data_IF_498268612622
#
_entry.id   IF_498268612622
#
_cell.length_a   1.000
_cell.length_b   1.000
_cell.length_c   1.000
_cell.angle_alpha   90.00
_cell.angle_beta   90.00
_cell.angle_gamma   90.00
#
_symmetry.space_group_name_H-M   'P 1'
#
loop_
_entity.id
_entity.type
_entity.pdbx_description
1 polymer ?
#
# COMPACT_ATOMS: atom_id res chain seq x y z
N UNK A 1 24.74 21.39 -7.14
CA UNK A 1 24.13 20.66 -6.08
C UNK A 1 22.98 20.40 -6.10
N UNK A 2 22.26 19.56 -6.54
CA UNK A 2 20.91 18.91 -6.59
C UNK A 2 19.66 20.03 -5.86
N UNK A 3 18.69 21.16 -6.46
CA UNK A 3 17.98 21.76 -5.71
C UNK A 3 16.74 21.12 -5.55
N UNK A 4 16.55 19.93 -5.66
CA UNK A 4 15.31 19.22 -6.00
C UNK A 4 14.65 18.40 -4.60
N UNK A 5 14.20 18.77 -3.48
CA UNK A 5 13.34 17.84 -2.88
C UNK A 5 12.55 16.69 -3.77
N UNK A 6 12.80 15.34 -3.74
CA UNK A 6 12.16 14.41 -4.57
C UNK A 6 11.21 13.98 -3.00
N UNK A 7 9.92 13.70 -3.25
CA UNK A 7 9.13 13.29 -2.52
C UNK A 7 8.85 11.91 -3.29
N UNK A 8 8.50 10.32 -2.53
CA UNK A 8 8.31 9.64 -3.26
C UNK A 8 7.30 8.96 -2.25
N UNK A 9 5.96 8.48 -2.72
CA UNK A 9 5.25 7.23 -1.76
C UNK A 9 5.36 5.46 -2.58
N UNK A 10 6.28 5.31 -2.14
CA UNK A 10 6.50 3.58 -2.47
C UNK A 10 5.66 2.34 -1.84
N UNK A 11 4.64 1.70 -3.20
CA UNK A 11 4.24 0.31 -2.81
C UNK A 11 5.20 -0.68 -2.97
N UNK A 12 5.35 -1.90 -2.27
CA UNK A 12 6.07 -2.72 -1.86
C UNK A 12 6.01 -3.70 -3.36
N UNK A 13 6.77 -4.12 -4.35
CA UNK A 13 6.81 -5.05 -5.42
C UNK A 13 6.86 -5.98 -4.46
N UNK A 14 5.37 -6.97 -3.96
CA UNK A 14 5.31 -8.26 -3.23
C UNK A 14 5.61 -9.02 -4.37
N UNK A 15 5.78 -10.61 -3.47
CA UNK A 15 6.07 -11.58 -4.51
C UNK A 15 4.33 -12.50 -4.52
N UNK A 16 3.91 -12.21 -5.66
CA UNK A 16 3.04 -12.79 -5.39
C UNK A 16 2.74 -14.22 -5.69
N UNK A 17 1.18 -15.23 -4.94
CA UNK A 17 1.74 -16.69 -5.13
C UNK A 17 1.62 -17.79 -4.00
N UNK A 18 1.16 -18.84 -4.40
CA UNK A 18 1.04 -19.68 -3.43
C UNK A 18 1.77 -19.85 -2.16
N UNK A 19 1.98 -19.37 -0.48
CA UNK A 19 2.80 -19.34 0.15
C UNK A 19 2.73 -20.83 1.17
N UNK A 20 1.55 -21.60 1.24
CA UNK A 20 1.40 -23.37 1.74
C UNK A 20 0.01 -22.97 2.24
N UNK A 21 -0.36 -24.33 2.82
CA UNK A 21 -1.65 -24.89 2.90
C UNK A 21 -1.86 -24.60 4.70
N UNK A 22 -3.21 -24.17 4.63
CA UNK A 22 -3.65 -24.43 6.01
C UNK A 22 -3.49 -25.57 6.77
N UNK A 23 -3.27 -24.94 8.01
CA UNK A 23 -3.68 -26.02 8.88
C UNK A 23 -5.00 -26.54 9.36
N UNK A 24 -6.30 -25.75 8.98
CA UNK A 24 -7.57 -26.31 9.30
C UNK A 24 -8.07 -26.84 8.46
N UNK A 25 -8.20 -26.16 7.33
CA UNK A 25 -8.60 -27.00 5.96
C UNK A 25 -7.65 -27.79 5.02
N UNK A 26 -6.42 -27.74 5.37
CA UNK A 26 -5.48 -28.21 4.39
C UNK A 26 -5.42 -27.77 2.86
N UNK A 27 -5.89 -26.57 2.74
CA UNK A 27 -6.09 -25.85 1.13
C UNK A 27 -4.91 -25.04 1.06
N UNK A 28 -4.52 -24.69 0.29
CA UNK A 28 -3.30 -23.90 -0.15
C UNK A 28 -3.78 -22.22 0.22
N UNK A 29 -3.61 -21.15 0.75
CA UNK A 29 -3.47 -19.76 0.96
C UNK A 29 -2.27 -18.93 -0.04
N UNK A 30 -2.34 -17.81 -0.45
CA UNK A 30 -1.99 -16.55 -1.30
C UNK A 30 -1.13 -15.75 -0.60
N UNK A 31 0.34 -15.76 -0.51
CA UNK A 31 1.34 -14.43 -0.24
C UNK A 31 0.54 -13.43 0.47
N UNK A 32 -0.42 -13.01 -0.98
CA UNK A 32 -1.25 -11.72 -0.56
C UNK A 32 -2.82 -12.06 -0.61
N UNK A 33 -3.58 -11.43 0.44
CA UNK A 33 -4.88 -11.42 0.01
C UNK A 33 -5.88 -10.17 0.58
N UNK A 34 -6.41 -9.75 0.32
CA UNK A 34 -7.32 -8.30 0.38
C UNK A 34 -8.97 -8.76 1.72
N UNK A 35 -8.94 -7.47 2.62
CA UNK A 35 -9.88 -7.41 2.92
C UNK A 35 -11.66 -7.55 2.54
N UNK A 36 -11.52 -7.43 1.30
CA UNK A 36 -12.55 -7.39 0.37
C UNK A 36 -12.13 -7.09 -1.16
N UNK A 37 -13.18 -7.01 -1.78
CA UNK A 37 -13.23 -6.84 -3.75
C UNK A 37 -13.82 -7.88 -4.31
N UNK A 38 -13.34 -8.08 -5.98
CA UNK A 38 -14.21 -8.73 -6.67
C UNK A 38 -13.08 -10.51 -6.73
N UNK A 39 -12.58 -10.59 -6.11
CA UNK A 39 -11.26 -11.51 -5.06
C UNK A 39 -12.31 -13.14 -4.63
N UNK A 40 -13.37 -12.01 -3.87
CA UNK A 40 -13.90 -13.29 -3.12
C UNK A 40 -15.00 -14.72 -3.91
N UNK A 41 -14.35 -15.95 -3.41
CA UNK A 41 -14.73 -17.10 -4.08
C UNK A 41 -15.80 -17.54 -2.53
N UNK A 42 -16.93 -17.75 -3.38
CA UNK A 42 -17.75 -18.07 -2.50
C UNK A 42 -17.55 -20.08 -2.10
N UNK A 43 -17.40 -20.16 -0.43
CA UNK A 43 -17.46 -21.78 0.10
C UNK A 43 -17.97 -22.87 -1.28
N UNK A 44 -17.62 -23.65 -1.56
CA UNK A 44 -18.12 -25.21 -2.10
C UNK A 44 -18.91 -25.74 -1.22
N UNK A 45 -19.61 -26.67 -2.26
CA UNK A 45 -20.77 -27.08 -1.92
C UNK A 45 -20.71 -27.87 -0.39
N UNK A 46 -19.61 -28.82 0.29
CA UNK A 46 -19.18 -28.80 1.43
C UNK A 46 -18.69 -27.48 2.48
N UNK A 47 -18.90 -26.92 2.14
CA UNK A 47 -18.43 -25.39 2.67
C UNK A 47 -17.18 -25.07 3.03
N UNK A 48 -16.18 -26.07 2.38
CA UNK A 48 -14.99 -25.29 2.32
C UNK A 48 -14.70 -24.40 1.39
N UNK A 49 -13.59 -23.58 2.12
CA UNK A 49 -13.29 -22.53 0.92
C UNK A 49 -12.62 -22.88 -0.24
N UNK A 50 -12.54 -22.01 -0.96
CA UNK A 50 -12.24 -22.20 -2.63
C UNK A 50 -10.89 -22.69 -2.64
N UNK A 51 -10.79 -23.87 -3.23
CA UNK A 51 -8.92 -24.06 -3.62
C UNK A 51 -8.59 -23.74 -4.84
N UNK A 52 -7.65 -22.69 -4.44
CA UNK A 52 -6.82 -22.10 -5.48
C UNK A 52 -5.30 -23.11 -6.02
N UNK A 53 -5.09 -23.91 -5.58
CA UNK A 53 -3.95 -24.80 -6.12
C UNK A 53 -3.88 -24.82 -7.62
N UNK A 54 -5.09 -24.81 -8.48
CA UNK A 54 -5.24 -24.83 -9.72
C UNK A 54 -5.01 -23.91 -10.36
N UNK A 55 -5.56 -22.62 -9.56
CA UNK A 55 -5.61 -20.73 -10.44
C UNK A 55 -4.35 -20.58 -10.69
N UNK A 56 -4.24 -20.37 -11.84
CA UNK A 56 -3.03 -19.44 -12.40
C UNK A 56 -3.08 -18.61 -12.17
N UNK A 57 -2.40 -17.95 -10.92
CA UNK A 57 -1.86 -16.94 -9.82
C UNK A 57 -1.04 -16.03 -10.70
N UNK A 58 -0.32 -16.62 -11.60
CA UNK A 58 0.66 -15.56 -12.85
C UNK A 58 -0.21 -14.98 -13.57
N UNK A 59 -1.63 -15.29 -14.01
CA UNK A 59 -2.21 -14.29 -14.84
C UNK A 59 -2.05 -12.91 -14.28
N UNK A 60 -2.18 -12.15 -14.87
CA UNK A 60 -1.86 -10.46 -14.52
C UNK A 60 -3.15 -9.69 -13.94
N UNK A 61 -4.23 -11.01 -14.20
CA UNK A 61 -5.90 -10.26 -14.32
C UNK A 61 -6.26 -11.04 -13.17
N UNK A 62 -5.72 -12.06 -12.65
CA UNK A 62 -5.88 -13.20 -11.16
C UNK A 62 -6.41 -12.33 -10.37
N UNK A 63 -7.85 -12.19 -9.73
CA UNK A 63 -7.98 -11.69 -8.80
C UNK A 63 -7.71 -12.68 -7.18
N UNK A 64 -6.57 -12.24 -6.31
CA UNK A 64 -6.24 -12.75 -5.05
C UNK A 64 -7.51 -12.85 -4.25
N UNK A 65 -7.24 -13.62 -3.69
CA UNK A 65 -8.54 -14.05 -2.41
C UNK A 65 -9.11 -12.64 -1.51
N UNK A 66 -9.99 -12.71 -1.13
CA UNK A 66 -10.39 -11.58 -0.82
C UNK A 66 -11.83 -11.91 0.36
N UNK A 67 -12.01 -11.47 1.67
CA UNK A 67 -12.38 -11.93 2.71
C UNK A 67 -14.26 -11.52 2.68
N UNK A 68 -14.19 -10.36 2.23
CA UNK A 68 -15.68 -9.63 1.64
C UNK A 68 -16.38 -9.70 0.42
N UNK A 69 -16.94 -9.74 -0.26
CA UNK A 69 -17.67 -10.23 -1.77
C UNK A 69 -17.52 -8.47 -2.14
N UNK A 70 -16.82 -7.77 -2.75
CA UNK A 70 -17.55 -6.37 -3.48
C UNK A 70 -17.33 -6.42 -5.07
N UNK A 71 -17.85 -5.66 -5.62
CA UNK A 71 -17.51 -5.56 -7.01
C UNK A 71 -15.90 -4.87 -7.50
N UNK A 72 -15.63 -3.83 -6.05
CA UNK A 72 -14.41 -3.17 -6.19
C UNK A 72 -13.56 -3.70 -4.84
N UNK A 73 -12.43 -3.73 -4.70
CA UNK A 73 -11.54 -3.26 -3.50
C UNK A 73 -12.10 -1.93 -3.14
N UNK A 74 -12.32 -1.71 -2.15
CA UNK A 74 -12.20 -0.24 -1.06
C UNK A 74 -10.58 0.11 -1.00
N UNK A 75 -10.39 1.17 -0.92
CA UNK A 75 -9.29 1.59 -0.25
C UNK A 75 -8.56 1.71 1.07
N UNK A 76 -7.41 1.13 1.85
CA UNK A 76 -7.24 0.87 3.00
C UNK A 76 -6.79 2.56 4.15
N UNK A 77 -7.34 2.04 4.99
CA UNK A 77 -7.55 3.13 5.94
C UNK A 77 -5.50 3.10 6.71
N UNK A 78 -4.60 2.37 6.24
CA UNK A 78 -3.90 2.33 7.08
C UNK A 78 -2.86 3.69 6.64
N UNK A 79 -1.74 3.97 7.64
CA UNK A 79 -0.73 5.23 7.40
C UNK A 79 0.15 4.58 6.51
N UNK A 80 0.36 5.39 5.30
CA UNK A 80 1.43 5.78 4.45
C UNK A 80 2.88 6.28 4.55
N UNK A 81 3.79 5.29 3.98
CA UNK A 81 5.29 6.02 4.17
C UNK A 81 5.25 6.99 3.22
N UNK A 82 6.30 8.20 3.60
CA UNK A 82 6.84 8.85 2.86
C UNK A 82 8.53 9.29 2.89
N UNK A 83 8.90 9.12 1.32
CA UNK A 83 10.30 8.92 1.57
C UNK A 83 10.44 10.24 1.16
N UNK A 84 11.58 10.93 1.74
CA UNK A 84 12.21 12.17 1.00
C UNK A 84 13.80 11.95 0.66
N UNK A 85 14.19 13.23 -0.39
CA UNK A 85 15.27 13.15 -0.74
C UNK A 85 15.49 14.42 -1.05
N UNK A 86 16.95 15.14 -0.76
CA UNK A 86 17.26 16.50 -0.93
C UNK A 86 17.20 17.36 -0.30
N UNK A 87 16.99 18.61 -0.70
CA UNK A 87 17.42 19.68 0.43
C UNK A 87 15.93 19.63 1.63
N UNK A 88 16.44 19.92 3.11
CA UNK A 88 15.44 19.73 4.04
C UNK A 88 14.83 17.94 3.98
N UNK A 89 15.67 17.09 3.15
CA UNK A 89 14.46 15.93 3.79
C UNK A 89 14.43 15.28 4.83
N UNK A 90 15.35 15.82 6.11
CA UNK A 90 15.25 15.49 7.40
C UNK A 90 13.82 15.96 7.87
N UNK A 91 13.20 16.87 8.11
CA UNK A 91 11.91 17.23 7.65
C UNK A 91 10.80 15.96 7.63
N UNK A 92 11.03 15.21 6.76
CA UNK A 92 9.85 14.43 6.44
C UNK A 92 10.70 12.74 7.93
N UNK A 93 10.52 13.18 9.07
CA UNK A 93 11.07 11.94 9.83
C UNK A 93 9.66 11.60 10.96
N UNK A 94 9.73 10.28 11.25
CA UNK A 94 8.46 10.34 12.60
C UNK A 94 7.03 9.97 11.79
N UNK A 95 6.45 10.24 12.67
CA UNK A 95 4.63 10.52 12.30
C UNK A 95 4.00 11.40 11.95
N UNK A 96 3.22 11.65 10.97
CA UNK A 96 2.86 12.82 10.92
C UNK A 96 1.30 12.96 10.11
N UNK A 97 1.23 14.31 10.45
CA UNK A 97 -0.49 13.84 9.19
C UNK A 97 -0.56 14.07 7.46
N UNK A 98 -1.26 13.53 7.14
CA UNK A 98 -1.07 13.55 5.33
C UNK A 98 -0.77 15.53 5.01
N UNK A 99 -1.83 16.52 5.52
CA UNK A 99 -1.73 17.63 5.43
C UNK A 99 -0.37 18.27 5.72
N UNK A 100 0.18 17.95 6.60
CA UNK A 100 1.61 18.17 7.05
C UNK A 100 3.08 18.57 6.06
N UNK A 101 2.55 17.19 4.73
CA UNK A 101 3.65 17.53 3.84
C UNK A 101 3.50 18.70 2.88
N UNK A 102 2.37 19.02 2.34
CA UNK A 102 2.34 20.29 1.48
C UNK A 102 3.05 21.37 2.52
N UNK A 103 3.05 21.71 3.97
CA UNK A 103 3.62 22.92 4.22
C UNK A 103 5.27 22.60 4.63
N UNK A 104 6.02 21.49 5.04
CA UNK A 104 7.22 20.87 4.89
C UNK A 104 7.68 20.87 3.64
N UNK A 105 7.12 21.00 2.32
CA UNK A 105 7.60 20.73 1.03
C UNK A 105 7.29 22.73 0.61
N UNK A 106 6.62 23.34 1.47
CA UNK A 106 6.07 24.69 1.26
C UNK A 106 7.39 25.56 1.75
N UNK A 107 7.65 25.49 3.24
CA UNK A 107 9.11 25.88 3.79
C UNK A 107 10.28 25.40 3.20
N UNK A 108 10.41 24.30 2.27
CA UNK A 108 11.30 23.50 1.90
C UNK A 108 12.13 24.53 0.66
N UNK A 109 11.49 24.43 0.11
CA UNK A 109 11.06 25.25 -1.47
C UNK A 109 10.95 27.46 -1.15
N UNK A 110 10.98 27.61 0.15
CA UNK A 110 10.27 28.80 -0.15
C UNK A 110 9.44 29.54 -0.52
N UNK A 111 8.22 29.10 -0.54
CA UNK A 111 7.09 29.24 -1.33
C UNK A 111 5.70 29.39 -0.16
N UNK A 112 5.13 30.03 -0.60
CA UNK A 112 3.94 30.24 0.15
C UNK A 112 4.01 31.42 0.98
N UNK A 113 2.96 31.52 2.19
CA UNK A 113 2.77 32.81 3.06
C UNK A 113 3.25 31.98 4.11
N UNK A 114 3.27 30.61 4.48
CA UNK A 114 3.81 30.49 5.75
C UNK A 114 5.52 30.28 5.70
N UNK A 115 5.55 29.85 7.48
CA UNK A 115 6.90 29.70 7.66
C UNK A 115 7.83 28.71 6.16
N UNK A 116 8.87 29.58 6.03
CA UNK A 116 9.75 29.14 5.06
C UNK A 116 11.32 29.33 5.28
N UNK A 117 12.00 28.54 4.94
CA UNK A 117 13.26 28.28 5.30
C UNK A 117 14.30 29.72 4.67
N UNK A 118 13.78 30.56 3.37
CA UNK A 118 14.57 31.36 2.83
C UNK A 118 14.33 32.49 3.88
N UNK A 119 13.38 32.90 5.04
CA UNK A 119 13.85 34.39 6.13
C UNK A 119 13.83 33.30 7.05
N UNK A 120 14.29 32.22 7.70
CA UNK A 120 14.72 31.45 9.16
C UNK A 120 16.03 31.92 9.31
N UNK A 121 16.91 33.76 9.11
CA UNK A 121 17.96 33.92 9.40
C UNK A 121 18.15 34.55 10.61
#
# INVERSE_FOLDING_TARGET
MSTDLVLETVIVTLCAGIAGNSIVDRLPYSTISYGNGPGYRPPQYDGRRYDISRDNTKDKNYMFPALLPLNSETHGGDDVGVFARGPWAHLFTGVYEQHVIPHMMAFASCIGRGLTACWAR
#
